data_IF_683110245605
#
_entry.id   IF_683110245605
#
_cell.length_a   1.000
_cell.length_b   1.000
_cell.length_c   1.000
_cell.angle_alpha   90.00
_cell.angle_beta   90.00
_cell.angle_gamma   90.00
#
_symmetry.space_group_name_H-M   'P 1'
#
loop_
_entity.id
_entity.type
_entity.pdbx_description
1 polymer ?
#
# COMPACT_ATOMS: atom_id res chain seq x y z
N UNK A 1 -19.31 -11.52 15.66
CA UNK A 1 -18.16 -10.44 16.34
C UNK A 1 -17.89 -9.77 15.02
N UNK A 2 -18.10 -8.28 14.72
CA UNK A 2 -17.47 -7.06 13.77
C UNK A 2 -16.00 -7.23 13.76
N UNK A 3 -15.77 -8.45 12.47
CA UNK A 3 -14.28 -8.65 11.60
C UNK A 3 -14.01 -7.53 10.56
N UNK A 4 -12.75 -7.83 10.47
CA UNK A 4 -11.90 -6.63 9.34
C UNK A 4 -11.29 -7.26 8.58
N UNK A 5 -11.07 -6.77 7.12
CA UNK A 5 -9.96 -7.09 6.45
C UNK A 5 -9.23 -5.63 5.72
N UNK A 6 -7.79 -5.87 5.82
CA UNK A 6 -6.92 -4.95 5.90
C UNK A 6 -5.57 -5.62 4.20
N UNK A 7 -6.04 -4.72 3.56
CA UNK A 7 -5.12 -5.01 2.06
C UNK A 7 -4.04 -3.92 2.28
N UNK A 8 -3.17 -4.67 2.50
CA UNK A 8 -1.44 -3.51 1.54
C UNK A 8 -1.31 -3.87 0.18
N UNK A 9 -1.01 -2.85 -0.48
CA UNK A 9 -0.20 -2.90 -1.66
C UNK A 9 0.96 -2.01 -1.96
N UNK A 10 1.90 -2.26 -3.16
CA UNK A 10 2.68 -1.37 -3.44
C UNK A 10 2.81 -1.48 -5.06
N UNK A 11 3.13 -0.31 -5.26
CA UNK A 11 2.96 -0.52 -6.84
C UNK A 11 4.21 0.80 -7.20
N UNK A 12 4.47 0.68 -8.55
CA UNK A 12 5.32 1.79 -9.00
C UNK A 12 4.39 2.49 -9.99
N UNK A 13 4.17 3.57 -9.70
CA UNK A 13 3.25 4.24 -10.35
C UNK A 13 4.18 5.65 -11.30
N UNK A 14 4.28 5.42 -13.06
CA UNK A 14 4.69 6.36 -13.48
C UNK A 14 4.20 8.11 -13.40
N UNK A 15 5.70 9.31 -13.40
CA UNK A 15 5.19 10.54 -13.23
C UNK A 15 6.45 10.80 -14.02
N UNK A 16 6.14 12.13 -14.33
CA UNK A 16 6.83 13.08 -15.27
C UNK A 16 7.54 14.30 -14.73
N UNK A 17 8.55 14.85 -15.42
CA UNK A 17 9.32 16.23 -15.44
C UNK A 17 10.48 15.75 -14.39
N UNK A 18 11.22 16.92 -14.75
CA UNK A 18 13.04 16.78 -14.31
C UNK A 18 13.05 16.73 -12.75
N UNK A 19 12.13 17.63 -12.32
CA UNK A 19 12.37 18.17 -10.75
C UNK A 19 10.98 17.58 -10.33
N UNK A 20 10.45 17.12 -10.44
CA UNK A 20 9.17 16.06 -9.45
C UNK A 20 10.15 15.35 -8.12
N UNK A 21 9.80 15.79 -7.38
CA UNK A 21 10.12 15.78 -6.10
C UNK A 21 10.27 13.96 -5.24
N UNK A 22 10.83 13.38 -5.12
CA UNK A 22 10.96 11.88 -4.41
C UNK A 22 10.77 11.13 -5.47
N UNK A 23 10.68 11.55 -6.89
CA UNK A 23 10.52 10.55 -8.32
C UNK A 23 11.97 10.17 -8.12
N UNK A 24 12.09 8.52 -8.32
CA UNK A 24 13.21 7.76 -8.79
C UNK A 24 12.95 6.57 -9.88
N UNK A 25 14.05 6.17 -10.64
CA UNK A 25 13.71 5.25 -11.45
C UNK A 25 13.82 3.81 -10.10
N UNK A 26 12.43 2.80 -10.80
CA UNK A 26 12.44 1.74 -9.94
C UNK A 26 11.97 1.02 -10.77
N UNK A 27 11.98 -0.71 -10.44
CA UNK A 27 11.99 -1.92 -11.61
C UNK A 27 10.55 -2.00 -11.40
N UNK A 28 10.25 -1.87 -12.94
CA UNK A 28 8.37 -2.93 -12.53
C UNK A 28 8.43 -3.45 -14.52
N UNK A 29 7.70 -4.32 -13.99
CA UNK A 29 6.82 -5.54 -15.17
C UNK A 29 5.95 -4.88 -16.17
N UNK A 30 6.98 -4.69 -17.50
CA UNK A 30 5.71 -4.57 -18.40
C UNK A 30 5.47 -5.77 -19.32
N UNK A 31 4.19 -6.34 -19.46
CA UNK A 31 4.18 -7.36 -20.39
C UNK A 31 5.69 -8.47 -19.97
N UNK A 32 5.68 -8.52 -18.70
CA UNK A 32 6.43 -9.79 -17.99
C UNK A 32 8.24 -9.23 -17.88
N UNK A 33 8.25 -8.11 -18.83
CA UNK A 33 9.73 -7.89 -19.11
C UNK A 33 10.21 -6.84 -18.04
N UNK A 34 11.19 -6.66 -16.99
CA UNK A 34 11.15 -5.97 -16.10
C UNK A 34 11.82 -4.71 -17.06
N UNK A 35 11.89 -3.50 -16.23
CA UNK A 35 12.23 -2.20 -16.90
C UNK A 35 12.52 -1.57 -15.64
N UNK A 36 13.00 -0.18 -16.11
CA UNK A 36 13.22 0.75 -15.02
C UNK A 36 12.31 1.89 -15.70
N UNK A 37 11.53 2.41 -14.58
CA UNK A 37 11.07 3.58 -14.74
C UNK A 37 11.06 4.77 -13.86
N UNK A 38 10.46 5.88 -13.79
CA UNK A 38 10.82 6.98 -12.91
C UNK A 38 9.29 6.88 -12.83
N UNK A 39 9.12 6.61 -11.24
CA UNK A 39 7.91 6.74 -10.24
C UNK A 39 7.98 7.08 -9.20
N UNK A 40 6.73 7.07 -8.64
CA UNK A 40 6.79 6.81 -7.17
C UNK A 40 6.00 5.76 -6.56
N UNK A 41 6.89 4.98 -5.56
CA UNK A 41 6.21 4.15 -5.28
C UNK A 41 5.04 3.86 -4.07
N UNK A 42 3.69 4.33 -4.15
CA UNK A 42 2.79 4.33 -3.42
C UNK A 42 2.58 3.08 -2.44
N UNK A 43 2.53 3.07 -0.77
CA UNK A 43 2.13 2.35 0.06
C UNK A 43 0.79 2.59 0.35
N UNK A 44 -0.19 1.23 0.12
CA UNK A 44 -1.45 1.86 0.48
C UNK A 44 -2.21 1.17 1.11
N UNK A 45 -2.89 1.19 2.41
CA UNK A 45 -3.26 0.31 3.40
C UNK A 45 -4.86 0.58 3.28
N UNK A 46 -5.87 -0.32 2.67
CA UNK A 46 -7.52 -0.61 3.32
C UNK A 46 -7.97 -0.97 3.87
N UNK A 47 -8.64 -1.11 4.82
CA UNK A 47 -10.04 -2.14 5.51
C UNK A 47 -11.35 -1.86 4.47
N UNK A 48 -11.76 -3.52 5.08
CA UNK A 48 -12.66 -3.64 4.44
C UNK A 48 -13.16 -4.30 5.63
N UNK A 49 -15.12 -4.46 5.60
CA UNK A 49 -15.73 -4.97 6.41
C UNK A 49 -17.33 -5.80 5.81
N UNK A 50 -18.01 -6.52 6.56
CA UNK A 50 -19.25 -6.93 5.68
C UNK A 50 -20.13 -6.19 5.56
N UNK A 51 -20.22 -4.84 6.10
CA UNK A 51 -20.97 -3.73 6.60
C UNK A 51 -20.94 -2.53 5.82
N UNK A 52 -19.80 -2.49 4.86
CA UNK A 52 -19.57 -1.23 4.73
C UNK A 52 -18.70 -1.19 2.99
N UNK A 53 -18.15 -0.17 2.73
CA UNK A 53 -17.57 0.05 1.13
C UNK A 53 -15.87 0.20 2.07
N UNK A 54 -15.03 -0.36 1.44
CA UNK A 54 -13.28 -0.59 1.41
C UNK A 54 -13.46 0.90 1.75
N UNK A 55 -12.68 1.38 2.69
CA UNK A 55 -11.75 2.67 3.00
C UNK A 55 -10.33 3.02 3.17
N UNK A 56 -9.85 3.85 2.43
CA UNK A 56 -8.13 3.86 2.40
C UNK A 56 -8.01 4.35 3.83
N UNK A 57 -7.56 3.48 4.54
CA UNK A 57 -6.90 3.88 5.76
C UNK A 57 -5.16 4.53 6.10
N UNK A 58 -4.55 4.48 5.05
CA UNK A 58 -3.60 5.32 5.15
C UNK A 58 -3.02 4.89 3.41
N UNK A 59 -2.13 6.26 3.29
CA UNK A 59 -1.30 6.30 2.08
C UNK A 59 0.19 6.86 2.29
N UNK A 60 0.89 5.89 1.52
CA UNK A 60 2.32 6.68 1.57
C UNK A 60 3.00 7.21 0.36
N UNK A 61 3.42 7.86 -0.37
CA UNK A 61 4.46 8.29 -1.59
C UNK A 61 5.90 7.67 -0.67
N UNK A 62 6.57 6.96 -1.71
CA UNK A 62 7.91 6.70 -1.43
C UNK A 62 8.74 7.19 -2.72
N UNK A 63 9.89 6.81 -2.57
CA UNK A 63 11.01 7.20 -3.82
C UNK A 63 10.49 5.92 -4.83
N UNK A 64 10.45 5.74 -6.59
CA UNK A 64 10.56 4.89 -7.24
C UNK A 64 10.73 3.78 -6.84
N UNK A 65 12.51 4.10 -6.41
CA UNK A 65 13.42 2.78 -6.50
C UNK A 65 13.07 1.69 -4.72
N UNK A 66 11.89 2.39 -3.82
CA UNK A 66 11.47 1.52 -2.64
C UNK A 66 11.08 0.56 -3.27
N UNK A 67 12.24 -0.70 -2.16
CA UNK A 67 10.88 -2.13 -2.02
C UNK A 67 9.97 -2.06 -1.78
N UNK A 68 8.42 -3.06 -1.85
CA UNK A 68 7.73 -3.09 -1.62
C UNK A 68 7.19 -3.66 -0.63
N UNK A 69 8.09 -4.07 0.54
CA UNK A 69 7.71 -4.21 1.70
C UNK A 69 8.72 -3.43 2.54
N UNK A 70 8.94 -2.29 2.08
CA UNK A 70 9.51 -0.88 2.74
C UNK A 70 8.80 -0.24 3.67
N UNK A 71 8.28 -0.36 4.78
CA UNK A 71 7.36 0.35 5.45
C UNK A 71 5.75 -0.33 5.78
N UNK A 72 5.82 -1.51 5.27
CA UNK A 72 4.34 -2.05 5.28
C UNK A 72 4.58 -2.92 6.67
N UNK A 73 4.84 -3.20 7.50
CA UNK A 73 4.83 -3.72 8.77
C UNK A 73 4.26 -2.58 9.65
N UNK A 74 5.04 -1.55 9.51
CA UNK A 74 4.73 -0.04 10.44
C UNK A 74 2.70 0.41 9.99
N UNK A 75 2.73 0.08 8.56
CA UNK A 75 1.65 0.68 7.86
C UNK A 75 0.63 -0.33 8.47
N UNK A 76 0.47 -1.58 8.04
CA UNK A 76 0.00 -2.53 8.59
C UNK A 76 -0.22 -2.66 9.83
N UNK A 77 0.45 -2.27 11.14
CA UNK A 77 -0.10 -1.87 12.73
C UNK A 77 -0.53 -0.72 12.81
N UNK A 78 -0.87 0.32 12.22
CA UNK A 78 -1.29 1.37 12.16
C UNK A 78 -2.69 1.41 11.45
N UNK A 79 -2.89 0.75 10.24
CA UNK A 79 -3.89 -0.15 10.01
C UNK A 79 -4.73 -0.97 10.93
N UNK A 80 -4.18 -1.48 11.23
CA UNK A 80 -4.77 -2.83 12.68
C UNK A 80 -5.39 -1.33 13.87
N UNK A 81 -4.67 -0.42 14.08
CA UNK A 81 -4.65 0.15 14.91
C UNK A 81 -6.61 0.75 14.82
N UNK A 82 -6.50 1.66 13.67
CA UNK A 82 -7.67 2.28 13.01
C UNK A 82 -9.09 1.38 13.24
N UNK A 83 -8.62 0.15 12.66
CA UNK A 83 -9.46 -0.94 12.84
C UNK A 83 -9.76 -0.92 13.92
N UNK A 84 -9.27 -1.56 15.00
CA UNK A 84 -9.83 -1.31 16.24
C UNK A 84 -10.76 0.08 16.93
N UNK A 85 -10.16 0.97 16.26
CA UNK A 85 -10.76 2.54 16.88
C UNK A 85 -11.54 2.24 15.90
N UNK A 86 -12.45 1.80 14.89
CA UNK A 86 -13.22 2.05 14.13
C UNK A 86 -14.40 0.91 14.55
N UNK A 87 -13.87 -0.26 15.58
CA UNK A 87 -14.83 -0.68 16.31
C UNK A 87 -14.96 -2.00 15.73
N UNK A 88 -14.12 -2.86 15.26
CA UNK A 88 -13.20 -3.89 14.85
C UNK A 88 -13.26 -5.07 16.09
N UNK A 89 -13.76 -5.70 16.61
CA UNK A 89 -14.00 -6.21 17.55
C UNK A 89 -13.17 -7.90 17.80
N UNK A 90 -13.44 -8.34 16.37
CA UNK A 90 -13.58 -10.21 15.76
C UNK A 90 -11.87 -9.74 15.46
N UNK A 91 -11.54 -10.77 14.51
CA UNK A 91 -10.12 -11.32 13.93
C UNK A 91 -10.01 -10.42 12.93
N UNK A 92 -9.19 -9.51 12.73
CA UNK A 92 -8.46 -8.78 11.64
C UNK A 92 -7.72 -9.23 10.58
N UNK A 93 -8.27 -10.22 9.22
CA UNK A 93 -7.25 -10.94 8.20
C UNK A 93 -6.37 -10.04 7.69
N UNK A 94 -5.26 -10.08 7.49
CA UNK A 94 -3.83 -9.09 6.61
C UNK A 94 -4.01 -9.60 5.15
N UNK A 95 -4.12 -9.08 4.03
CA UNK A 95 -4.11 -9.28 2.57
C UNK A 95 -2.72 -8.46 2.23
N UNK A 96 -2.08 -8.87 1.11
CA UNK A 96 -1.09 -8.58 0.81
C UNK A 96 -0.38 -8.94 -0.61
N UNK A 97 0.16 -8.64 -1.67
CA UNK A 97 0.89 -9.52 -2.70
C UNK A 97 2.13 -9.71 -1.94
N UNK A 98 2.78 -10.39 -3.30
CA UNK A 98 4.03 -11.22 -3.39
C UNK A 98 5.00 -10.01 -3.81
N UNK A 99 5.91 -9.64 -2.53
CA UNK A 99 6.88 -8.90 -3.09
C UNK A 99 8.01 -9.27 -4.36
#
# INVERSE_FOLDING_TARGET
RRTGVIDIDSLLRPVYGHAKQGASYGHTKIAGRQILRKGLSPLITTISTDHGAPVIAGARLRAGKANSGKGAARMIAQAAATARAAGVTGQILVRGDSA
#
